data_IF_614994488987
#
_entry.id   IF_614994488987
#
_cell.length_a   1.000
_cell.length_b   1.000
_cell.length_c   1.000
_cell.angle_alpha   90.00
_cell.angle_beta   90.00
_cell.angle_gamma   90.00
#
_symmetry.space_group_name_H-M   'P 1'
#
loop_
_entity.id
_entity.type
_entity.pdbx_description
1 polymer ?
#
# COMPACT_ATOMS: atom_id res chain seq x y z
N UNK A 1 -17.01 36.94 3.77
CA UNK A 1 -17.54 35.64 3.52
C UNK A 1 -16.47 34.76 3.54
N UNK A 2 -16.59 33.77 4.24
CA UNK A 2 -15.01 33.44 5.22
C UNK A 2 -14.72 31.94 4.28
N UNK A 3 -13.03 31.92 4.67
CA UNK A 3 -11.90 31.42 4.00
C UNK A 3 -12.02 29.91 4.53
N UNK A 4 -12.55 29.74 5.75
CA UNK A 4 -12.71 28.69 6.23
C UNK A 4 -13.58 27.44 5.47
N UNK A 5 -14.53 27.65 4.86
CA UNK A 5 -15.35 26.65 4.28
C UNK A 5 -14.70 25.72 3.02
N UNK A 6 -13.64 26.40 2.44
CA UNK A 6 -12.60 26.30 1.31
C UNK A 6 -11.60 25.37 1.89
N UNK A 7 -11.02 25.65 2.92
CA UNK A 7 -10.33 24.97 3.18
C UNK A 7 -10.47 23.86 4.29
N UNK A 8 -11.63 23.84 4.88
CA UNK A 8 -12.53 22.58 5.62
C UNK A 8 -13.16 21.58 4.37
N UNK A 9 -13.09 22.08 3.14
CA UNK A 9 -13.47 21.33 2.08
C UNK A 9 -12.20 20.68 1.89
N UNK A 10 -11.01 21.25 1.82
CA UNK A 10 -9.77 20.48 1.27
C UNK A 10 -9.72 19.57 2.18
N UNK A 11 -9.41 19.84 3.90
CA UNK A 11 -9.05 18.79 4.94
C UNK A 11 -9.95 17.13 4.12
N UNK A 12 -11.38 17.71 4.01
CA UNK A 12 -12.42 16.47 4.13
C UNK A 12 -11.76 16.23 2.90
N UNK A 13 -11.79 16.33 1.80
CA UNK A 13 -11.36 15.45 0.43
C UNK A 13 -9.89 15.19 0.37
N UNK A 14 -9.09 15.40 1.55
CA UNK A 14 -7.57 14.78 1.89
C UNK A 14 -8.17 13.36 2.56
N UNK A 15 -8.57 14.16 3.23
CA UNK A 15 -9.39 12.44 4.20
C UNK A 15 -9.95 11.44 3.64
N UNK A 16 -11.04 11.69 2.66
CA UNK A 16 -11.34 10.48 2.24
C UNK A 16 -10.36 9.92 1.00
N UNK A 17 -9.30 11.12 0.27
CA UNK A 17 -8.12 9.95 -0.50
C UNK A 17 -7.23 9.53 0.26
N UNK A 18 -7.21 9.55 1.72
CA UNK A 18 -6.15 9.14 2.69
C UNK A 18 -6.90 7.64 2.90
N UNK A 19 -8.03 7.65 2.96
CA UNK A 19 -9.19 6.25 3.04
C UNK A 19 -8.85 5.33 2.19
N UNK A 20 -9.34 6.11 0.89
CA UNK A 20 -9.14 5.27 -0.69
C UNK A 20 -7.59 4.79 -0.81
N UNK A 21 -6.95 5.42 -0.49
CA UNK A 21 -5.54 4.65 -0.42
C UNK A 21 -5.33 3.92 0.18
N UNK A 22 -5.53 3.84 2.11
CA UNK A 22 -5.60 3.29 3.12
C UNK A 22 -6.15 1.68 2.42
N UNK A 23 -7.93 1.89 1.77
CA UNK A 23 -8.11 0.70 1.33
C UNK A 23 -7.56 -0.18 0.04
N UNK A 24 -6.94 0.19 -0.56
CA UNK A 24 -5.99 0.04 -1.67
C UNK A 24 -4.68 -0.56 -0.74
N UNK A 25 -4.47 0.20 0.09
CA UNK A 25 -2.81 -0.70 1.07
C UNK A 25 -3.23 -2.30 1.48
N UNK A 26 -4.78 -2.22 1.67
CA UNK A 26 -5.12 -3.42 2.37
C UNK A 26 -5.14 -4.90 1.01
N UNK A 27 -5.84 -3.95 0.25
CA UNK A 27 -5.85 -4.95 -0.90
C UNK A 27 -4.50 -5.43 -1.17
N UNK A 28 -3.56 -4.54 -1.10
CA UNK A 28 -2.38 -5.66 -1.60
C UNK A 28 -1.30 -6.10 -0.83
N UNK A 29 -1.83 -6.18 0.80
CA UNK A 29 -1.22 -6.89 1.32
C UNK A 29 -1.89 -7.73 1.63
N UNK A 30 -3.50 -8.28 1.49
CA UNK A 30 -3.97 -9.23 1.39
C UNK A 30 -4.18 -9.63 0.01
N UNK A 31 -3.25 -9.46 -1.03
CA UNK A 31 -2.65 -10.29 -1.94
C UNK A 31 -1.33 -10.64 -2.07
N UNK A 32 -0.29 -9.82 -1.05
CA UNK A 32 0.74 -10.17 -0.95
C UNK A 32 0.80 -11.56 -0.02
N UNK A 33 0.03 -11.64 0.99
CA UNK A 33 -0.27 -13.14 2.02
C UNK A 33 -0.44 -14.11 1.29
N UNK A 34 -1.65 -13.74 0.25
CA UNK A 34 -1.60 -14.90 -0.98
C UNK A 34 -1.11 -15.96 -1.60
N UNK A 35 0.04 -14.94 -2.56
CA UNK A 35 1.10 -14.92 -2.80
C UNK A 35 2.63 -15.97 -2.23
N UNK A 36 2.71 -15.54 -0.62
CA UNK A 36 3.06 -16.23 0.14
C UNK A 36 2.65 -17.37 0.31
N UNK A 37 1.68 -17.60 0.44
CA UNK A 37 1.17 -18.92 1.17
C UNK A 37 1.47 -19.86 -0.38
N UNK A 38 1.11 -19.67 -1.54
CA UNK A 38 1.34 -20.08 -3.01
C UNK A 38 2.76 -20.94 -2.79
N UNK A 39 3.56 -18.96 -2.73
CA UNK A 39 5.27 -19.53 -2.67
C UNK A 39 5.44 -21.02 -1.79
N UNK A 40 4.98 -20.89 -0.74
CA UNK A 40 5.18 -21.53 0.91
C UNK A 40 4.83 -23.09 0.39
N UNK A 41 3.85 -23.34 -0.07
CA UNK A 41 2.88 -24.62 -0.74
C UNK A 41 3.90 -24.97 -1.90
N UNK A 42 4.38 -24.22 -2.77
CA UNK A 42 5.21 -24.69 -3.96
C UNK A 42 6.37 -25.33 -3.58
N UNK A 43 6.99 -24.33 -2.54
CA UNK A 43 8.17 -24.78 -1.90
C UNK A 43 8.26 -26.07 -1.15
N UNK A 44 7.46 -26.26 -0.40
CA UNK A 44 7.21 -27.54 0.07
C UNK A 44 7.05 -28.51 -0.80
N UNK A 45 6.32 -28.20 -1.28
CA UNK A 45 6.23 -29.80 -2.95
C UNK A 45 7.67 -29.99 -3.33
N UNK A 46 8.71 -28.67 -3.56
CA UNK A 46 9.78 -29.12 -4.51
C UNK A 46 11.43 -29.39 -2.65
N UNK A 47 10.95 -29.49 -1.63
CA UNK A 47 11.45 -29.88 -0.72
C UNK A 47 11.31 -31.47 -0.71
N UNK A 48 9.90 -32.16 -1.08
CA UNK A 48 9.80 -32.97 -0.37
C UNK A 48 10.19 -34.53 -1.58
N UNK A 49 10.99 -33.60 -2.68
CA UNK A 49 11.51 -34.72 -4.45
C UNK A 49 13.14 -34.65 -3.78
N UNK A 50 13.12 -35.75 -3.30
CA UNK A 50 14.65 -36.32 -3.53
C UNK A 50 15.52 -35.97 -4.08
N UNK A 51 15.14 -35.75 -5.74
CA UNK A 51 15.72 -35.01 -6.93
C UNK A 51 15.42 -33.55 -7.37
N UNK A 52 16.44 -32.78 -7.20
CA UNK A 52 15.47 -31.48 -7.40
C UNK A 52 15.44 -31.57 -9.40
N UNK A 53 15.40 -32.69 -10.03
CA UNK A 53 15.41 -33.21 -11.51
C UNK A 53 14.47 -31.93 -12.02
N UNK A 54 15.05 -30.63 -12.45
CA UNK A 54 14.17 -29.97 -12.92
C UNK A 54 13.75 -30.80 -14.82
N UNK A 55 14.05 -32.20 -15.00
CA UNK A 55 13.84 -32.36 -15.96
C UNK A 55 12.59 -33.22 -16.25
N UNK A 56 11.90 -33.40 -14.13
CA UNK A 56 10.60 -33.97 -13.89
C UNK A 56 8.98 -33.22 -14.65
N UNK A 57 8.10 -32.88 -15.12
CA UNK A 57 7.68 -32.15 -15.59
C UNK A 57 7.02 -31.76 -13.79
N UNK A 58 6.63 -32.31 -13.21
CA UNK A 58 6.47 -32.17 -12.12
C UNK A 58 6.99 -30.79 -10.99
N UNK A 59 8.05 -31.16 -11.41
CA UNK A 59 9.18 -30.67 -10.21
C UNK A 59 9.48 -29.21 -11.02
N UNK A 60 9.50 -29.14 -12.29
CA UNK A 60 9.65 -27.63 -13.24
C UNK A 60 8.36 -27.06 -13.28
N UNK A 61 7.34 -27.36 -12.94
CA UNK A 61 5.65 -26.95 -12.72
C UNK A 61 5.94 -26.30 -11.38
N UNK A 62 6.37 -26.78 -9.93
CA UNK A 62 6.65 -26.27 -8.93
C UNK A 62 7.55 -25.47 -8.65
N UNK A 63 8.54 -25.48 -9.07
CA UNK A 63 9.88 -24.48 -9.84
C UNK A 63 9.37 -23.18 -10.33
N UNK A 64 8.82 -23.74 -11.42
CA UNK A 64 7.97 -22.35 -11.98
C UNK A 64 7.11 -21.47 -11.09
N UNK A 65 6.30 -22.05 -10.50
CA UNK A 65 5.57 -21.32 -9.54
C UNK A 65 6.39 -20.78 -8.30
N UNK A 66 7.54 -21.23 -7.79
CA UNK A 66 8.01 -21.04 -6.88
C UNK A 66 8.38 -19.35 -7.64
N UNK A 67 9.60 -19.14 -8.75
CA UNK A 67 10.25 -17.93 -9.40
C UNK A 67 8.93 -17.23 -9.57
N UNK A 68 7.95 -17.65 -10.13
CA UNK A 68 6.64 -16.23 -10.48
C UNK A 68 6.16 -15.74 -9.38
N UNK A 69 5.98 -17.02 -8.17
CA UNK A 69 5.15 -16.32 -7.05
C UNK A 69 6.47 -15.58 -6.22
N UNK A 70 7.74 -15.63 -6.14
CA UNK A 70 8.88 -14.37 -5.91
C UNK A 70 9.10 -13.20 -6.65
N UNK A 71 8.47 -13.45 -8.22
CA UNK A 71 8.70 -12.39 -9.01
C UNK A 71 7.40 -11.37 -8.82
N UNK A 72 6.06 -12.07 -8.42
CA UNK A 72 4.71 -11.57 -7.76
C UNK A 72 4.74 -10.81 -6.36
N UNK A 73 5.70 -11.24 -5.62
CA UNK A 73 5.80 -10.39 -4.36
C UNK A 73 6.72 -9.93 -4.35
N UNK A 74 8.08 -9.39 -5.14
CA UNK A 74 8.87 -8.56 -5.26
C UNK A 74 7.77 -7.37 -5.93
N UNK A 75 7.01 -7.61 -6.71
CA UNK A 75 6.49 -6.52 -7.67
C UNK A 75 5.54 -5.75 -6.74
N UNK A 76 4.71 -6.77 -5.46
CA UNK A 76 3.33 -6.91 -4.41
C UNK A 76 4.47 -5.36 -3.72
N UNK A 77 5.47 -6.02 -3.55
CA UNK A 77 6.59 -4.86 -2.22
C UNK A 77 6.43 -3.60 -2.77
N UNK A 78 7.37 -3.67 -4.12
CA UNK A 78 7.33 -2.35 -4.89
C UNK A 78 6.22 -1.19 -4.30
N UNK A 79 4.82 -1.84 -5.23
CA UNK A 79 4.11 -1.22 -5.12
C UNK A 79 2.99 -0.91 -3.65
N UNK A 80 3.88 -1.79 -2.49
CA UNK A 80 3.35 -1.23 -1.37
C UNK A 80 4.33 -0.77 -0.48
N UNK A 81 5.82 -0.24 -1.12
CA UNK A 81 6.39 1.18 -1.01
C UNK A 81 6.05 2.13 -1.15
N UNK A 82 5.62 2.09 -2.62
CA UNK A 82 5.22 2.95 -3.20
C UNK A 82 3.33 3.75 -2.77
N UNK A 83 2.91 3.25 -2.40
CA UNK A 83 1.57 3.67 -1.94
C UNK A 83 1.56 3.76 -0.42
N UNK A 84 2.68 3.17 0.09
CA UNK A 84 2.85 3.62 1.46
C UNK A 84 3.49 5.23 1.40
N UNK A 85 4.53 5.58 0.75
CA UNK A 85 5.04 6.84 0.94
C UNK A 85 4.24 7.65 0.26
N UNK A 86 3.01 7.55 -0.77
CA UNK A 86 2.14 8.41 -1.22
C UNK A 86 1.09 8.50 -0.13
N UNK A 87 1.05 7.96 0.86
CA UNK A 87 -0.25 8.02 2.05
C UNK A 87 0.37 8.68 3.09
N UNK A 88 1.74 8.73 3.12
CA UNK A 88 2.48 9.28 4.29
C UNK A 88 2.50 11.04 3.36
N UNK A 89 2.66 11.06 1.88
CA UNK A 89 2.95 12.38 1.73
C UNK A 89 1.09 13.21 2.01
N UNK A 90 0.35 12.64 1.29
CA UNK A 90 -1.02 12.90 2.09
C UNK A 90 -1.63 13.05 3.57
N UNK A 91 -0.94 12.51 4.07
CA UNK A 91 -1.35 12.72 5.53
C UNK A 91 -0.17 13.92 6.49
N UNK A 92 0.40 14.30 5.19
CA UNK A 92 1.52 15.40 5.64
C UNK A 92 0.54 16.76 5.40
N UNK A 93 0.46 16.39 4.07
CA UNK A 93 -0.46 17.39 3.50
C UNK A 93 -1.59 17.79 4.13
N UNK A 94 -2.43 17.01 4.65
CA UNK A 94 -3.75 16.74 5.73
C UNK A 94 -3.67 18.04 7.03
N UNK A 95 -2.24 17.67 7.56
CA UNK A 95 -1.94 18.08 8.28
C UNK A 95 -1.33 19.85 8.01
N UNK A 96 -0.65 19.84 7.33
CA UNK A 96 -0.69 21.43 6.60
C UNK A 96 -1.55 22.11 6.53
N UNK A 97 -2.72 21.58 6.27
CA UNK A 97 -4.11 22.02 5.47
C UNK A 97 -4.45 22.23 7.34
N UNK A 98 -4.24 21.46 7.65
CA UNK A 98 -5.21 21.60 9.23
C UNK A 98 -4.40 22.88 10.38
N UNK A 99 -3.47 22.82 10.01
CA UNK A 99 -2.03 24.20 10.45
C UNK A 99 -2.59 25.10 9.79
N UNK A 100 -2.29 25.87 8.57
CA UNK A 100 -3.83 26.63 7.61
C UNK A 100 -4.26 27.23 8.39
N UNK A 101 -5.53 26.40 8.01
CA UNK A 101 -6.65 26.61 8.64
C UNK A 101 -6.71 27.04 10.09
N UNK A 102 -5.98 26.91 11.51
CA UNK A 102 -5.50 27.35 12.61
C UNK A 102 -4.93 28.48 12.67
N UNK A 103 -4.12 28.82 11.94
CA UNK A 103 -3.04 30.04 11.32
C UNK A 103 -4.29 31.00 10.90
N UNK A 104 -4.94 30.80 10.37
CA UNK A 104 -5.95 31.70 9.62
C UNK A 104 -6.88 32.38 10.84
N UNK A 105 -7.45 31.12 11.40
CA UNK A 105 -8.30 31.37 12.06
C UNK A 105 -7.90 32.39 13.29
N UNK A 106 -6.84 31.78 14.35
CA UNK A 106 -5.93 32.63 15.09
C UNK A 106 -5.49 34.59 14.38
N UNK A 107 -5.54 34.33 13.13
CA UNK A 107 -4.85 36.07 12.43
C UNK A 107 -6.55 36.65 12.49
N UNK A 108 -7.74 36.22 12.28
CA UNK A 108 -8.97 37.00 12.47
C UNK A 108 -9.58 37.21 14.04
N UNK A 109 -9.13 36.41 14.60
CA UNK A 109 -9.31 37.04 15.95
C UNK A 109 -8.58 38.05 16.78
N UNK A 110 -7.32 37.85 16.21
CA UNK A 110 -6.49 38.96 16.49
C UNK A 110 -6.15 40.14 15.61
N UNK A 111 -7.31 40.54 14.73
CA UNK A 111 -7.41 41.32 14.05
C UNK A 111 -9.12 42.07 14.35
N UNK A 112 -9.46 41.27 15.33
CA UNK A 112 -10.84 41.85 16.57
C UNK A 112 -10.54 42.10 17.91
#
# INVERSE_FOLDING_TARGET
MAPLSTLSLRVQKLTSEIKEKEQELAKIRKAERKTYKIYIRARGKLASKKQHDLQNPKTKKWYNVCVKSTDDLQALTAKLEQAESELVSLKQRRSDGVAQDRATFEEMLLRR
#
